data_IF_649382394654
#
_entry.id   IF_649382394654
#
_cell.length_a   1.000
_cell.length_b   1.000
_cell.length_c   1.000
_cell.angle_alpha   90.00
_cell.angle_beta   90.00
_cell.angle_gamma   90.00
#
_symmetry.space_group_name_H-M   'P 1'
#
loop_
_entity.id
_entity.type
_entity.pdbx_description
1 polymer ?
#
# COMPACT_ATOMS: atom_id res chain seq x y z
N UNK A 1 11.25 7.07 17.71
CA UNK A 1 10.14 6.34 17.98
C UNK A 1 9.16 6.74 16.93
N UNK A 2 8.77 7.97 17.21
CA UNK A 2 7.20 7.96 16.33
C UNK A 2 7.61 8.72 14.90
N UNK A 3 8.81 9.55 14.83
CA UNK A 3 9.67 9.93 13.83
C UNK A 3 9.91 8.62 12.28
N UNK A 4 10.58 7.99 12.86
CA UNK A 4 10.26 6.19 12.01
C UNK A 4 9.06 5.57 11.67
N UNK A 5 7.98 5.99 12.37
CA UNK A 5 6.83 5.69 11.96
C UNK A 5 5.77 6.40 11.57
N UNK A 6 6.50 7.70 11.37
CA UNK A 6 5.45 8.63 10.47
C UNK A 6 6.00 8.20 9.01
N UNK A 7 6.96 7.98 8.88
CA UNK A 7 8.04 7.76 7.37
C UNK A 7 7.51 6.48 6.98
N UNK A 8 7.13 5.71 7.50
CA UNK A 8 6.74 4.00 7.30
C UNK A 8 4.92 4.15 7.03
N UNK A 9 4.25 5.08 7.75
CA UNK A 9 2.82 5.47 7.24
C UNK A 9 2.93 6.51 6.02
N UNK A 10 3.80 6.99 5.96
CA UNK A 10 3.48 8.04 4.38
C UNK A 10 3.82 7.34 3.32
N UNK A 11 4.94 5.98 3.62
CA UNK A 11 5.20 5.74 2.37
C UNK A 11 3.88 4.25 2.11
N UNK A 12 3.31 3.89 3.04
CA UNK A 12 2.40 3.22 2.98
C UNK A 12 0.92 4.25 2.29
N UNK A 13 0.57 5.15 2.77
CA UNK A 13 -0.11 5.84 2.04
C UNK A 13 0.03 6.43 0.18
N UNK A 14 1.39 6.32 -0.09
CA UNK A 14 1.74 6.98 -1.15
C UNK A 14 1.57 5.30 -1.83
N UNK A 15 2.56 4.36 -1.20
CA UNK A 15 1.91 2.83 -2.01
C UNK A 15 0.51 2.75 -2.54
N UNK A 16 -0.66 3.02 -1.55
CA UNK A 16 -2.06 3.24 -2.05
C UNK A 16 -2.39 4.08 -3.06
N UNK A 17 -2.00 5.00 -2.73
CA UNK A 17 -2.68 6.12 -3.72
C UNK A 17 -1.77 5.52 -4.99
N UNK A 18 -0.78 5.16 -5.56
CA UNK A 18 0.12 5.00 -6.41
C UNK A 18 -0.82 3.63 -7.13
N UNK A 19 -1.39 2.82 -6.25
CA UNK A 19 -2.37 1.44 -6.71
C UNK A 19 -3.82 2.06 -7.08
N UNK A 20 -4.54 2.92 -6.41
CA UNK A 20 -5.85 3.37 -6.74
C UNK A 20 -5.49 4.38 -8.15
N UNK A 21 -4.27 4.78 -8.44
CA UNK A 21 -4.07 5.98 -9.24
C UNK A 21 -3.55 4.82 -11.05
N UNK A 22 -3.03 3.87 -10.73
CA UNK A 22 -3.17 2.94 -11.47
C UNK A 22 -4.24 2.12 -12.25
N UNK A 23 -4.98 1.95 -10.91
CA UNK A 23 -6.32 1.43 -11.69
C UNK A 23 -7.87 2.22 -12.21
N UNK A 24 -7.82 3.63 -11.64
CA UNK A 24 -8.26 4.80 -12.57
C UNK A 24 -7.93 4.76 -13.71
N UNK A 25 -6.23 4.94 -13.98
CA UNK A 25 -5.56 4.76 -15.30
C UNK A 25 -5.91 3.69 -16.11
N UNK A 26 -6.13 2.55 -15.62
CA UNK A 26 -6.72 1.16 -16.67
C UNK A 26 -8.08 1.69 -16.79
N UNK A 27 -8.98 1.88 -15.82
CA UNK A 27 -10.33 2.27 -16.05
C UNK A 27 -10.20 3.03 -17.29
N UNK A 28 -9.86 3.94 -17.22
CA UNK A 28 -9.80 5.55 -18.55
C UNK A 28 -9.47 4.68 -19.72
N UNK A 29 -8.55 4.14 -19.16
CA UNK A 29 -7.95 3.15 -20.79
C UNK A 29 -8.89 2.58 -21.34
N UNK A 30 -9.95 1.36 -20.44
CA UNK A 30 -10.74 0.74 -21.11
C UNK A 30 -12.33 1.25 -21.38
N UNK A 31 -12.51 2.71 -21.17
CA UNK A 31 -13.60 3.79 -21.30
C UNK A 31 -13.27 4.07 -22.75
N UNK A 32 -11.88 4.77 -22.69
CA UNK A 32 -11.78 5.23 -24.16
C UNK A 32 -11.34 3.99 -25.44
N UNK A 33 -11.33 2.70 -25.18
CA UNK A 33 -10.93 1.94 -26.02
C UNK A 33 -12.59 1.24 -26.45
N UNK A 34 -13.59 1.14 -25.52
CA UNK A 34 -15.26 1.21 -25.79
C UNK A 34 -15.67 1.83 -26.90
N UNK A 35 -15.16 3.35 -26.67
CA UNK A 35 -15.74 4.63 -27.35
C UNK A 35 -14.95 4.78 -28.51
N UNK A 36 -13.71 4.23 -28.77
CA UNK A 36 -12.92 4.98 -30.03
C UNK A 36 -12.99 3.50 -30.69
N UNK A 37 -14.43 3.05 -31.46
CA UNK A 37 -13.75 1.70 -32.17
C UNK A 37 -13.14 1.61 -33.42
N UNK A 38 -12.26 3.10 -33.83
CA UNK A 38 -12.16 3.47 -35.36
C UNK A 38 -10.73 3.56 -36.05
N UNK A 39 -9.93 3.28 -34.75
CA UNK A 39 -8.63 3.18 -35.02
C UNK A 39 -7.53 2.04 -34.58
N UNK A 40 -7.91 0.88 -35.47
CA UNK A 40 -7.03 -0.76 -34.75
C UNK A 40 -6.19 -1.06 -34.32
N UNK A 41 -5.18 0.24 -34.91
CA UNK A 41 -3.65 0.02 -34.21
C UNK A 41 -3.21 0.19 -32.29
N UNK A 42 -4.19 2.00 -32.47
CA UNK A 42 -3.88 2.75 -31.23
C UNK A 42 -4.95 1.83 -30.23
N UNK A 43 -5.73 1.08 -30.42
CA UNK A 43 -7.07 -0.14 -29.85
C UNK A 43 -6.16 -0.91 -29.29
N UNK A 44 -5.38 -1.34 -30.30
CA UNK A 44 -4.33 -3.06 -30.02
C UNK A 44 -3.19 -2.07 -28.99
N UNK A 45 -2.68 -0.96 -28.95
CA UNK A 45 -1.54 -0.54 -27.64
C UNK A 45 -2.72 -0.23 -26.81
N UNK A 46 -3.48 0.39 -26.82
CA UNK A 46 -4.05 0.72 -25.58
C UNK A 46 -4.67 -0.75 -24.59
N UNK A 47 -5.29 -1.84 -25.40
CA UNK A 47 -5.52 -3.17 -24.96
C UNK A 47 -4.26 -3.87 -24.21
N UNK A 48 -3.06 -3.88 -25.35
CA UNK A 48 -2.14 -4.32 -24.52
C UNK A 48 -1.19 -3.44 -23.20
N UNK A 49 -0.95 -1.94 -23.19
CA UNK A 49 -0.61 -1.39 -22.11
C UNK A 49 -1.66 -2.01 -21.23
N UNK A 50 -2.96 -1.77 -21.28
CA UNK A 50 -4.18 -1.58 -20.11
C UNK A 50 -3.49 -3.19 -19.13
N UNK A 51 -3.65 -4.38 -20.49
CA UNK A 51 -3.29 -5.53 -19.94
C UNK A 51 -1.88 -5.64 -19.20
N UNK A 52 -1.25 -5.28 -19.37
CA UNK A 52 0.62 -4.91 -18.78
C UNK A 52 0.19 -4.40 -17.29
N UNK A 53 -0.36 -3.39 -17.33
CA UNK A 53 -0.74 -2.89 -15.97
C UNK A 53 -1.60 -3.12 -14.88
N UNK A 54 -2.80 -3.96 -15.40
CA UNK A 54 -3.30 -5.00 -14.94
C UNK A 54 -2.48 -6.22 -14.21
N UNK A 55 -1.56 -6.95 -14.85
CA UNK A 55 -1.03 -8.04 -14.86
C UNK A 55 0.48 -7.85 -13.89
N UNK A 56 0.92 -6.54 -14.20
CA UNK A 56 1.92 -5.60 -13.35
C UNK A 56 0.93 -5.06 -12.43
N UNK A 57 0.23 -5.00 -11.97
CA UNK A 57 -0.74 -4.04 -10.89
C UNK A 57 0.63 -3.40 -9.96
N UNK A 58 0.93 -1.95 -9.95
CA UNK A 58 1.81 -1.85 -9.03
C UNK A 58 1.88 -2.00 -7.43
N UNK A 59 2.22 -3.15 -6.49
CA UNK A 59 2.47 -3.72 -5.71
C UNK A 59 3.36 -3.11 -5.05
N UNK A 60 3.94 -2.32 -4.18
CA UNK A 60 5.00 -2.02 -3.34
C UNK A 60 4.83 -2.76 -2.37
N UNK A 61 6.24 -3.75 -2.74
CA UNK A 61 6.58 -4.20 -1.38
C UNK A 61 7.76 -4.35 -0.58
N UNK A 62 7.95 -4.42 0.79
CA UNK A 62 9.13 -4.01 1.38
C UNK A 62 9.81 -5.17 1.03
N UNK A 63 11.28 -4.94 0.28
CA UNK A 63 12.08 -5.24 -0.52
C UNK A 63 11.50 -7.10 -0.64
N UNK A 64 10.21 -7.73 -1.18
CA UNK A 64 9.58 -9.03 -1.11
C UNK A 64 9.10 -9.70 0.03
N UNK A 65 9.38 -8.91 1.64
CA UNK A 65 9.41 -9.76 2.84
C UNK A 65 7.47 -9.45 2.97
N UNK A 66 6.93 -8.49 2.68
CA UNK A 66 5.36 -8.32 2.90
C UNK A 66 4.74 -6.67 1.41
N UNK A 67 3.52 -6.81 1.57
CA UNK A 67 2.80 -6.09 0.71
C UNK A 67 2.80 -4.97 1.35
N UNK A 68 3.14 -3.45 1.15
CA UNK A 68 2.79 -2.58 1.73
C UNK A 68 1.24 -2.08 1.46
N UNK A 69 0.40 -2.59 2.66
CA UNK A 69 -0.54 -1.86 2.36
C UNK A 69 -1.25 -1.52 3.40
N UNK A 70 -2.82 -0.99 3.42
CA UNK A 70 -3.06 -0.07 4.79
C UNK A 70 -3.33 -1.22 6.11
N UNK A 71 -3.64 -2.31 5.94
CA UNK A 71 -3.29 -3.49 7.28
C UNK A 71 -2.12 -2.83 7.78
N UNK A 72 -0.65 -2.63 7.73
CA UNK A 72 -0.02 -2.60 8.38
C UNK A 72 0.24 -1.34 9.42
N UNK A 73 -0.31 -0.33 9.08
CA UNK A 73 -0.80 0.90 9.85
C UNK A 73 -1.35 0.21 10.99
N UNK A 74 -2.21 -0.59 11.04
CA UNK A 74 -3.01 -1.32 12.00
C UNK A 74 -1.90 -2.13 12.85
N UNK A 75 -0.82 -2.84 12.54
CA UNK A 75 -0.06 -3.62 12.73
C UNK A 75 0.99 -2.94 13.40
N UNK A 76 1.50 -1.61 12.97
CA UNK A 76 2.07 -0.92 13.88
C UNK A 76 1.48 -0.35 14.76
N UNK A 77 0.57 0.31 14.93
CA UNK A 77 0.16 0.80 15.57
C UNK A 77 -0.25 -0.12 17.17
N UNK A 78 -0.65 -1.54 16.73
CA UNK A 78 -0.94 -2.78 17.90
C UNK A 78 0.31 -2.55 18.41
N UNK A 79 1.09 -3.11 17.57
CA UNK A 79 2.51 -4.08 17.83
C UNK A 79 3.23 -2.75 18.79
N UNK A 80 3.25 -1.70 18.62
CA UNK A 80 3.87 -0.59 19.49
C UNK A 80 3.03 -0.21 20.24
N UNK A 81 1.74 -0.30 20.44
CA UNK A 81 0.77 -0.25 22.09
C UNK A 81 1.38 -1.12 22.67
N UNK A 82 0.80 -2.73 22.47
CA UNK A 82 1.25 -3.62 23.23
C UNK A 82 2.42 -3.47 23.83
N UNK A 83 3.83 -3.28 22.58
CA UNK A 83 5.19 -3.25 23.40
C UNK A 83 5.24 -2.12 25.01
N UNK A 84 4.58 -0.64 24.45
CA UNK A 84 4.40 -0.03 25.76
C UNK A 84 3.74 -0.39 26.96
N UNK A 85 2.30 -1.64 27.01
CA UNK A 85 1.53 -1.91 27.75
C UNK A 85 2.82 -2.69 28.59
N UNK A 86 3.38 -3.45 27.57
CA UNK A 86 4.45 -4.32 28.28
C UNK A 86 5.79 -4.10 29.17
N UNK A 87 6.09 -3.11 28.75
CA UNK A 87 7.13 -2.15 29.32
C UNK A 87 6.37 -1.46 31.09
N UNK A 88 4.96 -0.91 30.55
CA UNK A 88 4.61 -0.43 31.88
C UNK A 88 4.00 -1.29 32.92
N UNK A 89 4.12 -2.87 32.46
CA UNK A 89 3.43 -3.40 33.36
C UNK A 89 4.68 -4.24 33.98
N UNK A 90 6.16 -4.26 33.03
CA UNK A 90 7.64 -4.64 33.97
C UNK A 90 7.97 -3.85 34.76
N UNK A 91 7.86 -2.45 34.39
CA UNK A 91 8.11 -2.01 35.16
C UNK A 91 7.72 -1.11 36.65
N UNK A 92 6.10 -1.69 36.84
CA UNK A 92 5.46 -1.54 37.84
C UNK A 92 5.90 -2.53 38.54
N UNK A 93 6.01 -4.07 37.91
CA UNK A 93 5.82 -5.76 38.77
C UNK A 93 7.29 -5.31 39.27
N UNK A 94 8.45 -4.55 38.45
CA UNK A 94 10.03 -4.16 39.56
C UNK A 94 9.56 -3.34 40.77
N UNK A 95 8.88 -2.20 40.67
CA UNK A 95 8.80 -0.92 41.81
C UNK A 95 8.04 -2.32 43.12
N UNK A 96 7.41 -3.32 43.13
CA UNK A 96 6.80 -4.23 44.08
C UNK A 96 7.55 -5.28 44.37
N UNK A 97 8.64 -5.14 43.99
CA UNK A 97 9.94 -6.64 44.37
C UNK A 97 10.62 -5.45 44.89
N UNK A 98 10.73 -4.20 44.69
CA UNK A 98 11.71 -3.51 45.81
C UNK A 98 11.04 -2.93 46.91
#
# INVERSE_FOLDING_TARGET
>A
MVVSQAHVILLIINGELLKREADKTINICYEKLHKHNRNDDMNRHLLQLTQQVFQRRPRISAAGFFSVDHSLILFICTTTATYIIFLCQFESSKSTNE
#
